data_IF_900816032185
#
_entry.id   IF_900816032185
#
_cell.length_a   1.000
_cell.length_b   1.000
_cell.length_c   1.000
_cell.angle_alpha   90.00
_cell.angle_beta   90.00
_cell.angle_gamma   90.00
#
_symmetry.space_group_name_H-M   'P 1'
#
loop_
_entity.id
_entity.type
_entity.pdbx_description
1 polymer ?
#
# COMPACT_ATOMS: atom_id res chain seq x y z
N UNK A 1 11.76 34.59 19.32
CA UNK A 1 12.10 34.53 17.72
C UNK A 1 10.36 33.53 17.95
N UNK A 2 9.19 34.34 17.68
CA UNK A 2 7.50 32.93 17.75
C UNK A 2 7.67 32.42 16.31
N UNK A 3 7.73 31.26 16.31
CA UNK A 3 7.15 29.98 15.44
C UNK A 3 5.43 30.70 15.00
N UNK A 4 5.66 31.16 13.87
CA UNK A 4 4.25 31.89 13.75
C UNK A 4 3.57 30.63 12.96
N UNK A 5 2.94 29.64 13.46
CA UNK A 5 2.31 28.24 13.66
C UNK A 5 0.66 29.08 12.18
N UNK A 6 0.93 29.68 11.45
CA UNK A 6 -0.44 29.72 9.98
C UNK A 6 -1.39 28.68 10.25
N UNK A 7 -1.59 27.69 11.01
CA UNK A 7 -2.65 26.72 10.83
C UNK A 7 -3.92 27.56 10.95
N UNK A 8 -4.71 28.15 9.69
CA UNK A 8 -6.01 28.94 9.70
C UNK A 8 -6.87 27.86 10.19
N UNK A 9 -7.76 28.19 11.60
CA UNK A 9 -9.05 27.58 11.63
C UNK A 9 -9.75 27.24 10.70
N UNK A 10 -9.73 26.42 10.04
CA UNK A 10 -10.68 25.82 8.97
C UNK A 10 -10.31 25.11 7.74
N UNK A 11 -9.25 25.16 7.77
CA UNK A 11 -8.22 24.15 6.56
C UNK A 11 -8.83 22.68 6.36
N UNK A 12 -9.57 22.22 5.36
CA UNK A 12 -10.27 21.26 5.26
C UNK A 12 -9.25 20.22 5.44
N UNK A 13 -10.13 19.12 6.18
CA UNK A 13 -9.19 18.01 6.61
C UNK A 13 -9.19 16.75 6.04
N UNK A 14 -8.31 16.23 5.64
CA UNK A 14 -8.17 14.46 4.73
C UNK A 14 -9.35 13.56 5.65
N UNK A 15 -8.95 13.82 6.84
CA UNK A 15 -9.78 12.56 8.15
C UNK A 15 -11.09 12.78 7.79
N UNK A 16 -12.15 13.85 7.62
CA UNK A 16 -13.60 14.13 7.67
C UNK A 16 -14.31 13.40 6.40
N UNK A 17 -13.50 13.01 5.90
CA UNK A 17 -13.29 12.12 4.62
C UNK A 17 -13.17 10.89 4.58
N UNK A 18 -14.26 9.78 4.81
CA UNK A 18 -14.23 8.54 5.04
C UNK A 18 -13.29 7.86 3.99
N UNK A 19 -13.64 7.86 2.68
CA UNK A 19 -12.77 7.11 1.42
C UNK A 19 -11.53 7.77 2.27
N UNK A 20 -10.88 8.95 1.89
CA UNK A 20 -9.67 9.54 2.40
C UNK A 20 -8.99 9.02 3.79
N UNK A 21 -9.60 8.41 4.83
CA UNK A 21 -9.84 7.44 6.17
C UNK A 21 -9.00 5.82 5.46
N UNK A 22 -10.01 5.77 4.67
CA UNK A 22 -9.54 4.56 4.20
C UNK A 22 -8.14 4.03 3.61
N UNK A 23 -8.57 5.27 2.44
CA UNK A 23 -6.66 5.69 1.91
C UNK A 23 -5.79 5.55 3.32
N UNK A 24 -5.55 6.36 3.67
CA UNK A 24 -4.69 6.74 4.96
C UNK A 24 -4.64 5.25 5.60
N UNK A 25 -5.45 4.86 6.15
CA UNK A 25 -4.97 3.73 6.60
C UNK A 25 -4.96 2.50 5.73
N UNK A 26 -5.06 2.00 4.76
CA UNK A 26 -4.56 1.45 4.04
C UNK A 26 -3.06 1.08 3.36
N UNK A 27 -2.63 2.37 2.77
CA UNK A 27 -1.11 3.01 2.47
C UNK A 27 -0.61 2.78 3.33
N UNK A 28 -0.80 3.30 5.06
CA UNK A 28 0.00 2.69 6.53
C UNK A 28 -0.04 1.87 7.06
N UNK A 29 -0.91 0.60 6.79
CA UNK A 29 -1.14 -0.81 6.75
C UNK A 29 0.04 -1.23 6.35
N UNK A 30 0.11 -1.26 4.29
CA UNK A 30 1.02 -1.91 3.58
C UNK A 30 2.56 -1.03 3.92
N UNK A 31 2.45 0.16 4.48
CA UNK A 31 4.00 0.40 4.38
C UNK A 31 4.62 0.08 5.57
N UNK A 32 3.75 -0.07 6.79
CA UNK A 32 4.57 -1.04 8.05
C UNK A 32 4.57 -2.32 7.71
N UNK A 33 3.78 -3.35 6.61
CA UNK A 33 3.87 -4.10 6.56
C UNK A 33 5.41 -4.64 5.63
N UNK A 34 5.12 -3.84 4.55
CA UNK A 34 6.36 -3.82 3.46
C UNK A 34 7.46 -3.58 4.59
N UNK A 35 7.94 -2.56 5.43
CA UNK A 35 8.66 -2.00 6.61
C UNK A 35 9.23 -3.65 6.89
N UNK A 36 8.56 -4.07 7.68
CA UNK A 36 8.26 -5.86 8.40
C UNK A 36 9.12 -6.33 7.72
N UNK A 37 8.64 -6.68 6.33
CA UNK A 37 9.02 -7.77 5.47
C UNK A 37 10.69 -7.74 5.14
N UNK A 38 10.69 -5.79 4.86
CA UNK A 38 12.22 -5.66 4.60
C UNK A 38 13.27 -6.18 5.51
N UNK A 39 12.61 -5.75 6.73
CA UNK A 39 13.51 -6.17 7.62
C UNK A 39 13.87 -7.76 8.30
N UNK A 40 12.49 -8.24 7.64
CA UNK A 40 12.55 -9.45 8.10
C UNK A 40 13.96 -10.61 6.86
N UNK A 41 13.59 -9.67 5.84
CA UNK A 41 14.44 -10.08 4.23
C UNK A 41 16.20 -9.94 4.89
N UNK A 42 16.29 -8.76 5.09
CA UNK A 42 17.78 -8.34 5.82
C UNK A 42 18.65 -9.09 7.01
N UNK A 43 17.41 -9.22 7.94
CA UNK A 43 17.69 -10.52 9.06
C UNK A 43 18.19 -12.04 8.24
N UNK A 44 17.43 -12.71 7.28
CA UNK A 44 17.24 -13.93 6.50
C UNK A 44 18.76 -13.63 6.05
N UNK A 45 18.91 -12.65 5.12
CA UNK A 45 20.71 -12.74 4.84
C UNK A 45 21.45 -12.54 5.41
N UNK A 46 21.16 -11.72 6.54
CA UNK A 46 22.85 -11.97 7.83
C UNK A 46 22.56 -12.64 8.62
N UNK A 47 21.40 -13.81 8.55
CA UNK A 47 21.23 -15.05 9.39
C UNK A 47 21.86 -16.46 9.02
N UNK A 48 21.53 -16.25 7.19
CA UNK A 48 21.72 -17.04 6.83
C UNK A 48 20.10 -18.37 6.72
N UNK A 49 19.39 -17.76 7.92
CA UNK A 49 18.63 -18.77 8.42
C UNK A 49 17.01 -18.54 8.25
N UNK A 50 15.99 -18.87 7.84
CA UNK A 50 14.61 -18.50 7.32
C UNK A 50 14.10 -19.06 8.98
N UNK A 51 12.95 -17.93 9.03
CA UNK A 51 12.48 -17.75 10.49
C UNK A 51 11.19 -19.26 10.63
N UNK A 52 11.10 -19.16 9.48
CA UNK A 52 9.72 -20.26 8.76
C UNK A 52 10.25 -21.13 8.06
N UNK A 53 9.45 -22.60 8.18
CA UNK A 53 9.81 -23.63 7.32
C UNK A 53 9.43 -23.01 5.78
N UNK A 54 10.43 -23.94 4.92
CA UNK A 54 9.89 -23.52 3.27
C UNK A 54 8.05 -24.06 3.57
N UNK A 55 7.21 -23.72 2.39
CA UNK A 55 6.19 -24.02 2.20
C UNK A 55 4.80 -23.32 3.14
N UNK A 56 5.35 -22.89 4.32
CA UNK A 56 4.72 -22.38 5.24
C UNK A 56 4.60 -20.69 4.94
N UNK A 57 6.27 -20.34 5.32
CA UNK A 57 6.62 -19.24 4.24
C UNK A 57 6.07 -19.03 2.65
N UNK A 58 6.11 -20.01 2.02
CA UNK A 58 5.51 -19.44 0.71
C UNK A 58 3.93 -19.22 0.29
N UNK A 59 2.99 -20.06 1.20
CA UNK A 59 1.93 -19.27 1.39
C UNK A 59 1.22 -18.07 2.20
N UNK A 60 2.63 -17.80 3.35
CA UNK A 60 1.97 -16.74 3.91
C UNK A 60 2.87 -15.43 3.18
N UNK A 61 3.08 -15.31 2.20
CA UNK A 61 4.19 -14.32 1.19
C UNK A 61 2.99 -14.44 0.15
N UNK A 62 2.68 -15.58 -0.66
CA UNK A 62 1.45 -15.69 -1.32
C UNK A 62 0.02 -14.49 -0.90
N UNK A 63 0.03 -15.02 0.22
CA UNK A 63 -1.75 -14.93 0.95
C UNK A 63 -1.41 -13.63 1.30
N UNK A 64 -0.34 -12.70 1.84
CA UNK A 64 -0.85 -11.62 2.59
C UNK A 64 -0.12 -10.60 1.20
N UNK A 65 0.13 -10.83 -0.30
CA UNK A 65 0.75 -9.77 -0.75
C UNK A 65 -0.43 -9.60 -1.58
N UNK A 66 -1.31 -10.70 -1.94
CA UNK A 66 -2.49 -10.91 -2.80
C UNK A 66 -3.91 -9.80 -1.60
N UNK A 67 -4.05 -10.36 -0.32
CA UNK A 67 -4.55 -9.46 0.49
C UNK A 67 -4.30 -7.76 0.58
N UNK A 68 -2.79 -7.44 1.03
CA UNK A 68 -2.74 -5.97 0.31
C UNK A 68 -2.88 -5.64 -0.70
N UNK A 69 -2.32 -6.19 -1.79
CA UNK A 69 -2.38 -4.96 -3.05
C UNK A 69 -4.13 -5.11 -3.40
N UNK A 70 -5.44 -6.02 -2.95
CA UNK A 70 -6.74 -5.43 -3.01
C UNK A 70 -7.12 -4.66 -2.37
N UNK A 71 -6.70 -4.77 -1.11
CA UNK A 71 -7.01 -3.58 0.07
C UNK A 71 -6.91 -2.12 -0.53
N UNK A 72 -5.31 -2.22 -0.97
CA UNK A 72 -4.39 -0.81 -1.37
C UNK A 72 -5.56 -0.07 -2.68
N UNK A 73 -5.69 -1.67 -3.80
CA UNK A 73 -6.46 -1.34 -5.08
C UNK A 73 -7.95 -0.47 -4.53
N UNK A 74 -8.81 -1.37 -3.79
CA UNK A 74 -10.05 -0.83 -3.17
C UNK A 74 -9.51 0.52 -2.48
N UNK A 75 -8.88 1.13 -1.74
CA UNK A 75 -8.54 2.25 -0.84
C UNK A 75 -8.36 3.20 -1.97
N UNK A 76 -7.45 3.32 -2.85
CA UNK A 76 -7.09 4.15 -4.00
C UNK A 76 -8.38 4.07 -5.14
N UNK A 77 -8.71 3.07 -5.28
CA UNK A 77 -10.06 3.30 -6.15
C UNK A 77 -11.08 4.46 -5.40
N UNK A 78 -11.47 4.07 -4.44
CA UNK A 78 -12.66 4.93 -3.17
C UNK A 78 -11.67 6.29 -3.45
N UNK A 79 -10.50 6.59 -3.17
CA UNK A 79 -9.94 7.51 -2.73
C UNK A 79 -9.94 8.74 -4.31
N UNK A 80 -9.77 7.45 -5.23
CA UNK A 80 -10.00 8.66 -6.82
C UNK A 80 -11.29 9.05 -6.97
N UNK A 81 -12.49 8.45 -6.30
CA UNK A 81 -13.48 8.99 -6.69
C UNK A 81 -14.15 9.99 -5.52
N UNK A 82 -13.65 10.00 -4.75
CA UNK A 82 -13.63 10.97 -3.62
C UNK A 82 -12.74 12.31 -3.48
N UNK A 83 -11.90 11.84 -4.85
CA UNK A 83 -11.02 13.67 -5.34
C UNK A 83 -11.36 13.91 -6.53
N UNK A 84 -12.19 13.55 -7.18
CA UNK A 84 -13.11 13.66 -8.64
C UNK A 84 -14.13 14.70 -7.88
N UNK A 85 -15.03 13.55 -6.97
CA UNK A 85 -16.20 14.20 -6.49
C UNK A 85 -15.70 15.83 -6.07
N UNK A 86 -14.61 15.81 -5.41
CA UNK A 86 -14.81 17.28 -4.74
C UNK A 86 -14.23 18.25 -5.37
N UNK A 87 -13.36 17.85 -6.45
CA UNK A 87 -12.92 18.57 -7.59
C UNK A 87 -14.27 18.99 -8.58
N UNK A 88 -15.17 18.16 -8.77
CA UNK A 88 -16.81 18.24 -9.63
C UNK A 88 -17.45 19.68 -8.71
N UNK A 89 -17.35 19.70 -7.17
CA UNK A 89 -18.03 20.41 -6.46
C UNK A 89 -17.14 21.92 -6.56
N UNK A 90 -15.95 22.36 -7.04
CA UNK A 90 -15.01 23.44 -7.35
C UNK A 90 -14.13 23.83 -6.28
N UNK A 91 -14.17 22.39 -5.03
CA UNK A 91 -13.20 22.66 -3.99
C UNK A 91 -11.79 22.95 -4.70
N UNK A 92 -11.15 22.41 -5.91
CA UNK A 92 -10.09 22.75 -6.27
C UNK A 92 -9.58 23.92 -6.99
N UNK A 93 -10.86 24.94 -6.72
CA UNK A 93 -10.61 26.11 -7.22
C UNK A 93 -10.44 27.00 -6.30
N UNK A 94 -11.26 26.49 -4.99
CA UNK A 94 -10.90 27.55 -3.74
C UNK A 94 -9.61 26.80 -3.14
N UNK A 95 -9.17 26.05 -2.81
CA UNK A 95 -7.89 25.32 -2.51
C UNK A 95 -7.61 24.39 -3.34
N UNK A 96 -6.66 24.79 -4.51
CA UNK A 96 -5.86 24.21 -5.61
C UNK A 96 -4.76 23.07 -5.17
N UNK A 97 -4.00 23.29 -3.63
CA UNK A 97 -3.27 23.14 -3.36
C UNK A 97 -3.35 21.73 -2.58
N UNK A 98 -4.65 21.86 -2.12
CA UNK A 98 -5.18 20.30 -1.28
C UNK A 98 -5.44 19.26 -2.16
N UNK A 99 -6.13 19.87 -3.70
CA UNK A 99 -6.37 19.25 -4.45
C UNK A 99 -5.29 18.07 -5.58
N UNK A 100 -4.24 18.84 -5.59
CA UNK A 100 -3.32 18.32 -6.36
C UNK A 100 -2.35 17.70 -5.40
N UNK A 101 -2.40 17.58 -3.79
CA UNK A 101 -1.82 16.93 -3.00
C UNK A 101 -2.74 15.47 -3.04
N UNK A 102 -4.03 15.66 -3.05
CA UNK A 102 -4.52 14.02 -2.88
C UNK A 102 -4.21 13.28 -4.15
N UNK A 103 -3.94 13.84 -5.21
CA UNK A 103 -4.25 13.26 -6.75
C UNK A 103 -2.73 12.67 -6.23
N UNK A 104 -1.56 13.39 -6.26
CA UNK A 104 -0.47 13.14 -6.13
C UNK A 104 -0.44 11.33 -5.02
N UNK A 105 -1.61 11.78 -3.64
CA UNK A 105 -0.89 10.62 -2.72
C UNK A 105 -1.78 9.38 -2.98
N UNK A 106 -2.73 9.37 -4.02
CA UNK A 106 -3.82 8.32 -4.50
C UNK A 106 -2.94 7.73 -5.60
N UNK A 107 -1.74 8.10 -6.75
CA UNK A 107 -1.03 7.96 -7.79
C UNK A 107 0.25 6.92 -7.45
N UNK A 108 0.79 7.49 -6.14
CA UNK A 108 1.58 6.78 -5.17
C UNK A 108 0.78 5.65 -4.80
N UNK A 109 0.28 6.00 -3.91
CA UNK A 109 -1.03 4.57 -3.65
C UNK A 109 -1.24 3.13 -4.61
N UNK A 110 -0.84 3.99 -5.84
CA UNK A 110 -1.48 2.66 -7.22
C UNK A 110 0.09 2.34 -7.50
N UNK A 111 1.22 3.01 -7.82
CA UNK A 111 2.57 2.57 -7.52
C UNK A 111 2.53 1.55 -6.85
N UNK A 112 2.47 1.69 -5.05
CA UNK A 112 2.51 1.09 -4.30
C UNK A 112 1.79 -0.79 -4.56
N UNK A 113 0.35 -0.36 -5.41
CA UNK A 113 -0.22 -1.43 -5.47
C UNK A 113 0.44 -2.24 -6.63
N UNK A 114 0.88 -1.67 -7.96
CA UNK A 114 1.50 -2.16 -8.87
C UNK A 114 2.48 -2.92 -8.12
N UNK A 115 3.67 -2.48 -6.79
CA UNK A 115 4.83 -3.27 -6.59
C UNK A 115 4.02 -4.57 -5.68
N UNK A 116 2.98 -4.67 -5.03
CA UNK A 116 2.70 -5.76 -4.62
C UNK A 116 1.87 -6.25 -5.36
N UNK A 117 1.42 -6.01 -6.36
CA UNK A 117 0.62 -7.00 -7.23
C UNK A 117 1.71 -7.77 -8.34
N UNK A 118 2.94 -7.20 -8.88
CA UNK A 118 4.11 -7.86 -9.22
C UNK A 118 4.78 -9.03 -7.72
N UNK A 119 4.87 -8.75 -6.59
CA UNK A 119 5.22 -9.29 -5.33
C UNK A 119 4.52 -10.65 -5.61
N UNK A 120 2.50 -10.41 -5.81
CA UNK A 120 1.91 -11.78 -5.55
C UNK A 120 1.82 -12.21 -6.48
N UNK A 121 2.24 -11.89 -8.05
CA UNK A 121 2.20 -12.63 -9.10
C UNK A 121 3.89 -13.68 -9.15
N UNK A 122 4.47 -12.66 -8.38
CA UNK A 122 6.28 -13.92 -8.16
C UNK A 122 5.96 -14.74 -7.58
N UNK A 123 5.36 -14.29 -6.22
CA UNK A 123 5.01 -15.93 -4.99
C UNK A 123 3.84 -16.60 -5.61
N UNK A 124 3.06 -16.34 -6.73
CA UNK A 124 1.84 -17.37 -6.98
C UNK A 124 2.88 -18.21 -7.69
N UNK A 125 3.58 -17.63 -8.64
CA UNK A 125 4.49 -18.65 -9.63
C UNK A 125 5.45 -19.74 -8.57
N UNK A 126 5.86 -18.90 -7.76
CA UNK A 126 6.45 -20.21 -6.35
C UNK A 126 5.70 -20.88 -5.69
N UNK A 127 4.38 -20.82 -5.66
CA UNK A 127 3.28 -21.38 -5.31
C UNK A 127 2.89 -22.50 -6.58
N UNK A 128 2.39 -21.73 -7.63
CA UNK A 128 2.49 -23.15 -8.66
C UNK A 128 3.83 -24.08 -9.07
N UNK A 129 4.58 -23.36 -8.84
CA UNK A 129 5.79 -24.71 -9.04
C UNK A 129 5.72 -25.82 -7.78
N UNK A 130 5.49 -24.97 -6.47
CA UNK A 130 5.91 -25.99 -5.41
C UNK A 130 4.49 -26.91 -5.93
N UNK A 131 3.37 -26.72 -6.06
CA UNK A 131 2.64 -27.44 -6.02
C UNK A 131 2.28 -28.84 -7.21
N UNK A 132 2.65 -28.33 -8.27
CA UNK A 132 3.34 -29.28 -9.65
C UNK A 132 4.28 -29.98 -9.40
N UNK A 133 5.54 -29.61 -8.94
CA UNK A 133 6.99 -30.36 -8.51
C UNK A 133 7.58 -30.72 -7.69
N UNK A 134 6.36 -30.66 -6.58
CA UNK A 134 6.93 -30.84 -4.73
C UNK A 134 7.83 -29.48 -4.46
N UNK A 135 8.72 -29.07 -5.27
CA UNK A 135 9.90 -28.74 -5.14
C UNK A 135 10.01 -27.04 -5.50
N UNK A 136 9.96 -26.08 -4.66
CA UNK A 136 9.96 -24.58 -4.95
C UNK A 136 10.90 -24.02 -5.83
N UNK A 137 11.29 -24.84 -6.80
CA UNK A 137 12.01 -24.62 -7.69
C UNK A 137 12.07 -25.63 -8.72
N UNK A 138 12.05 -25.16 -10.20
CA UNK A 138 12.27 -25.85 -11.63
C UNK A 138 13.22 -26.33 -11.75
N UNK A 139 14.03 -27.46 -11.30
CA UNK A 139 15.22 -28.19 -11.13
C UNK A 139 14.96 -29.48 -12.08
#
# INVERSE_FOLDING_TARGET
>A
MASNSSRSPGSPSWLHFPAFRYVFAANAIVALYSLFEMCAAVWEILKAATPLPDSLQLWFDFSHDQVFAYMLLAAEAAGTGAARELSGRGACDAQSGFCVQAYISVSLGFAGFVFLALSALLSGFRVACFLITGSRYHL
#
